data_IF_864805236653
#
_entry.id   IF_864805236653
#
_cell.length_a   1.000
_cell.length_b   1.000
_cell.length_c   1.000
_cell.angle_alpha   90.00
_cell.angle_beta   90.00
_cell.angle_gamma   90.00
#
_symmetry.space_group_name_H-M   'P 1'
#
loop_
_entity.id
_entity.type
_entity.pdbx_description
1 polymer ?
#
# COMPACT_ATOMS: atom_id res chain seq x y z
N UNK A 1 17.66 2.72 26.75
CA UNK A 1 17.97 1.87 25.56
C UNK A 1 19.04 2.76 24.92
N UNK A 2 20.33 2.12 24.75
CA UNK A 2 21.53 2.58 23.77
C UNK A 2 20.89 2.80 22.22
N UNK A 3 21.48 4.31 21.94
CA UNK A 3 21.25 4.28 20.55
C UNK A 3 22.07 3.11 19.03
N UNK A 4 22.72 2.25 19.47
CA UNK A 4 23.38 1.18 18.76
C UNK A 4 21.87 0.08 18.93
N UNK A 5 21.34 -0.23 20.00
CA UNK A 5 19.91 -1.05 20.15
C UNK A 5 19.11 -0.43 19.45
N UNK A 6 18.48 0.57 19.11
CA UNK A 6 17.52 1.15 18.89
C UNK A 6 17.73 1.17 17.31
N UNK A 7 18.76 0.81 16.90
CA UNK A 7 19.37 1.14 15.18
C UNK A 7 19.06 -0.48 15.01
N UNK A 8 19.81 -1.44 15.16
CA UNK A 8 19.36 -3.03 14.94
C UNK A 8 18.07 -3.60 15.31
N UNK A 9 17.57 -2.91 16.10
CA UNK A 9 16.06 -3.27 16.72
C UNK A 9 15.31 -2.85 15.38
N UNK A 10 15.26 -1.28 14.82
CA UNK A 10 14.71 -0.83 13.34
C UNK A 10 15.17 -1.76 12.24
N UNK A 11 16.60 -2.18 12.17
CA UNK A 11 16.76 -2.94 10.96
C UNK A 11 16.08 -4.11 11.01
N UNK A 12 15.76 -5.15 12.18
CA UNK A 12 15.30 -6.33 12.78
C UNK A 12 13.80 -6.45 11.76
N UNK A 13 12.90 -5.11 12.54
CA UNK A 13 11.88 -4.53 12.08
C UNK A 13 11.68 -4.44 10.33
N UNK A 14 12.31 -4.01 10.25
CA UNK A 14 12.09 -3.64 8.69
C UNK A 14 12.61 -5.20 7.68
N UNK A 15 13.86 -5.78 7.72
CA UNK A 15 14.35 -6.55 7.18
C UNK A 15 13.46 -8.00 7.28
N UNK A 16 13.22 -8.39 8.14
CA UNK A 16 12.62 -9.58 8.84
C UNK A 16 11.19 -9.85 8.36
N UNK A 17 10.20 -8.81 8.14
CA UNK A 17 9.04 -9.30 7.63
C UNK A 17 9.59 -9.22 6.19
N UNK A 18 10.01 -8.34 5.16
CA UNK A 18 10.11 -8.22 4.28
C UNK A 18 10.88 -9.86 3.47
N UNK A 19 12.09 -10.05 4.19
CA UNK A 19 12.25 -11.42 4.25
C UNK A 19 11.21 -12.16 3.89
N UNK A 20 10.28 -12.40 4.70
CA UNK A 20 9.27 -13.98 5.47
C UNK A 20 8.54 -13.58 4.09
N UNK A 21 8.12 -12.41 3.18
CA UNK A 21 6.95 -12.39 2.58
C UNK A 21 7.33 -12.18 0.86
N UNK A 22 8.83 -12.60 0.72
CA UNK A 22 9.21 -13.04 -0.65
C UNK A 22 8.96 -14.22 -1.16
N UNK A 23 8.57 -14.42 -2.55
CA UNK A 23 8.12 -15.60 -3.25
C UNK A 23 9.26 -16.97 -2.76
N UNK A 24 8.27 -17.90 -2.17
CA UNK A 24 9.30 -18.69 -1.83
C UNK A 24 9.37 -18.96 0.03
N UNK A 25 9.27 -17.83 0.26
CA UNK A 25 9.14 -17.74 1.65
C UNK A 25 7.52 -18.05 2.66
N UNK A 26 7.72 -18.38 4.11
CA UNK A 26 6.48 -18.89 4.48
C UNK A 26 5.48 -18.43 4.07
N UNK A 27 5.67 -16.86 4.24
CA UNK A 27 4.56 -15.77 4.49
C UNK A 27 4.60 -15.13 3.26
N UNK A 28 4.90 -15.62 2.03
CA UNK A 28 4.91 -15.21 0.69
C UNK A 28 3.34 -15.02 0.56
N UNK A 29 2.24 -15.90 0.77
CA UNK A 29 0.73 -15.31 0.51
C UNK A 29 0.64 -13.95 1.02
N UNK A 30 0.66 -13.53 2.46
CA UNK A 30 0.47 -12.07 3.10
C UNK A 30 1.40 -11.09 2.40
N UNK A 31 2.31 -11.49 1.66
CA UNK A 31 3.29 -10.38 1.03
C UNK A 31 2.38 -10.12 -0.32
N UNK A 32 1.67 -11.24 -1.09
CA UNK A 32 1.04 -11.06 -2.01
C UNK A 32 -0.52 -10.25 -2.07
N UNK A 33 -1.08 -10.99 -0.62
CA UNK A 33 -2.50 -10.47 -0.81
C UNK A 33 -2.04 -8.80 0.06
N UNK A 34 -0.61 -8.08 0.70
CA UNK A 34 -0.98 -7.17 0.78
C UNK A 34 -0.88 -6.19 -0.13
N UNK A 35 -0.24 -6.54 -1.56
CA UNK A 35 -0.16 -6.21 -3.00
C UNK A 35 -1.31 -5.99 -3.57
N UNK A 36 -2.09 -6.66 -3.37
CA UNK A 36 -3.59 -6.78 -3.48
C UNK A 36 -4.08 -5.75 -3.50
N UNK A 37 -4.29 -5.50 -1.99
CA UNK A 37 -5.03 -4.67 -1.25
C UNK A 37 -4.64 -3.42 -1.94
N UNK A 38 -3.10 -3.05 -1.65
CA UNK A 38 -2.78 -2.09 -2.46
C UNK A 38 -3.20 -1.54 -3.25
N UNK A 39 -3.02 -2.29 -4.47
CA UNK A 39 -3.63 -2.28 -5.89
C UNK A 39 -4.81 -1.75 -6.39
N UNK A 40 -6.03 -2.56 -5.44
CA UNK A 40 -7.44 -2.45 -5.05
C UNK A 40 -7.54 -1.28 -4.50
N UNK A 41 -6.65 -0.99 -3.35
CA UNK A 41 -7.29 1.17 -2.93
C UNK A 41 -6.79 1.88 -3.77
N UNK A 42 -5.53 1.47 -4.83
CA UNK A 42 -5.23 2.70 -5.41
C UNK A 42 -6.54 2.69 -7.01
N UNK A 43 -6.64 1.16 -7.37
CA UNK A 43 -7.74 1.36 -8.44
C UNK A 43 -9.38 2.06 -7.64
N UNK A 44 -9.30 1.49 -6.77
CA UNK A 44 -10.76 2.25 -6.27
C UNK A 44 -10.21 4.53 -5.84
N UNK A 45 -9.68 4.36 -5.54
CA UNK A 45 -9.31 5.60 -5.37
C UNK A 45 -9.17 6.42 -6.85
N UNK A 46 -8.84 5.97 -8.08
CA UNK A 46 -8.24 6.61 -9.28
C UNK A 46 -10.28 6.55 -9.67
N UNK A 47 -11.13 5.37 -9.69
CA UNK A 47 -12.48 5.28 -10.14
C UNK A 47 -13.37 6.31 -9.18
N UNK A 48 -12.66 6.52 -7.78
CA UNK A 48 -13.97 7.79 -7.13
C UNK A 48 -13.31 9.15 -7.73
N UNK A 49 -11.84 9.75 -8.13
CA UNK A 49 -11.58 10.49 -8.51
C UNK A 49 -12.07 11.07 -10.50
N UNK A 50 -12.27 10.18 -11.14
CA UNK A 50 -12.92 10.18 -12.24
C UNK A 50 -14.35 10.32 -12.15
N UNK A 51 -14.66 9.53 -11.05
CA UNK A 51 -16.82 9.83 -11.20
C UNK A 51 -16.61 11.72 -10.33
N UNK A 52 -16.07 12.00 -9.58
CA UNK A 52 -15.94 13.39 -9.13
C UNK A 52 -15.46 14.32 -9.97
N UNK A 53 -14.77 14.39 -11.11
CA UNK A 53 -14.79 14.75 -12.40
C UNK A 53 -15.29 14.96 -12.91
N UNK A 54 -16.26 13.69 -13.58
CA UNK A 54 -17.49 13.84 -14.27
C UNK A 54 -18.73 14.64 -14.05
N UNK A 55 -18.58 14.18 -12.38
CA UNK A 55 -19.79 15.06 -11.68
C UNK A 55 -19.34 16.71 -12.15
N UNK A 56 -18.00 17.38 -11.75
CA UNK A 56 -18.44 18.56 -12.08
C UNK A 56 -18.02 19.00 -13.25
N UNK A 57 -17.98 18.18 -14.01
CA UNK A 57 -17.91 18.74 -15.40
C UNK A 57 -19.19 18.28 -15.63
N UNK A 58 -20.40 17.79 -15.44
CA UNK A 58 -21.64 17.72 -15.68
C UNK A 58 -22.12 19.33 -14.97
N UNK A 59 -21.94 19.69 -13.69
CA UNK A 59 -22.37 20.83 -13.12
C UNK A 59 -21.62 21.86 -14.10
N UNK A 60 -20.95 21.64 -14.55
CA UNK A 60 -20.14 23.25 -15.55
C UNK A 60 -20.98 23.21 -16.98
N UNK A 61 -21.67 21.74 -17.30
CA UNK A 61 -22.05 21.88 -18.70
C UNK A 61 -23.87 22.38 -18.42
N UNK A 62 -24.03 22.02 -17.17
CA UNK A 62 -25.33 22.57 -17.01
C UNK A 62 -25.54 23.73 -16.55
N UNK A 63 -24.26 25.25 -16.30
CA UNK A 63 -24.51 26.41 -16.70
C UNK A 63 -24.77 26.86 -17.78
#
# INVERSE_FOLDING_TARGET
MNKGLKIILGIILVIIPLYLIVPGMPLSDWGAATWEVIKGGVTIFIILLGIVLIIMGIDELRG
#
